data_IF_200688763441
#
_entry.id   IF_200688763441
#
_cell.length_a   1.000
_cell.length_b   1.000
_cell.length_c   1.000
_cell.angle_alpha   90.00
_cell.angle_beta   90.00
_cell.angle_gamma   90.00
#
_symmetry.space_group_name_H-M   'P 1'
#
loop_
_entity.id
_entity.type
_entity.pdbx_description
1 polymer ?
#
# COMPACT_ATOMS: atom_id res chain seq x y z
N UNK A 1 -18.94 15.25 5.09
CA UNK A 1 -17.73 16.33 5.82
C UNK A 1 -17.29 15.71 7.11
N UNK A 2 -17.96 14.97 8.48
CA UNK A 2 -16.89 13.95 9.37
C UNK A 2 -15.46 13.60 8.29
N UNK A 3 -15.96 12.59 7.21
CA UNK A 3 -14.57 12.25 6.75
C UNK A 3 -13.52 12.88 6.47
N UNK A 4 -13.81 14.68 5.66
CA UNK A 4 -12.99 15.52 6.13
C UNK A 4 -12.52 16.11 7.09
N UNK A 5 -13.00 16.14 8.10
CA UNK A 5 -12.51 16.41 9.64
C UNK A 5 -11.42 14.91 10.30
N UNK A 6 -11.72 14.04 9.68
CA UNK A 6 -11.11 13.03 10.30
C UNK A 6 -10.03 13.33 9.72
N UNK A 7 -9.92 13.33 8.32
CA UNK A 7 -8.54 13.40 7.15
C UNK A 7 -7.81 14.39 8.28
N UNK A 8 -8.06 15.97 8.55
CA UNK A 8 -7.76 17.04 8.46
C UNK A 8 -6.65 16.10 10.00
N UNK A 9 -7.69 16.07 11.03
CA UNK A 9 -6.65 15.23 12.12
C UNK A 9 -5.52 14.39 11.86
N UNK A 10 -6.01 13.02 11.09
CA UNK A 10 -5.13 12.45 10.44
C UNK A 10 -3.60 12.96 10.41
N UNK A 11 -4.03 13.59 9.11
CA UNK A 11 -2.75 14.42 8.33
C UNK A 11 -2.15 15.48 9.90
N UNK A 12 -2.48 15.94 10.84
CA UNK A 12 -2.12 16.79 11.85
C UNK A 12 -1.42 15.69 12.95
N UNK A 13 -1.57 14.64 12.91
CA UNK A 13 -1.02 13.88 13.71
C UNK A 13 0.31 13.24 12.93
N UNK A 14 -0.15 12.90 11.69
CA UNK A 14 1.12 12.09 11.28
C UNK A 14 2.43 13.16 10.41
N UNK A 15 1.92 14.14 10.29
CA UNK A 15 2.66 15.49 10.24
C UNK A 15 2.93 16.21 11.04
N UNK A 16 2.80 16.08 12.70
CA UNK A 16 2.98 16.98 13.26
C UNK A 16 4.49 17.46 13.67
N UNK A 17 5.33 16.43 13.41
CA UNK A 17 6.74 17.19 13.07
C UNK A 17 6.80 18.54 11.93
N UNK A 18 6.35 18.30 11.03
CA UNK A 18 6.44 19.42 9.80
C UNK A 18 5.68 20.26 10.22
N UNK A 19 4.65 20.12 11.06
CA UNK A 19 3.57 21.45 11.33
C UNK A 19 4.78 22.41 12.60
N UNK A 20 5.40 21.64 13.58
CA UNK A 20 5.79 22.21 14.38
C UNK A 20 7.17 22.54 13.39
N UNK A 21 7.80 22.29 13.00
CA UNK A 21 8.93 22.51 12.39
C UNK A 21 9.04 23.89 11.81
N UNK A 22 7.46 24.39 11.12
CA UNK A 22 7.44 25.30 10.27
C UNK A 22 6.41 26.18 11.17
N UNK A 23 6.18 26.01 12.29
CA UNK A 23 5.71 27.12 13.62
C UNK A 23 4.38 27.36 13.20
N UNK A 24 3.37 26.24 12.37
CA UNK A 24 2.05 26.37 11.90
C UNK A 24 1.05 25.92 12.28
N UNK A 25 1.10 25.47 13.61
CA UNK A 25 -0.15 25.35 14.48
C UNK A 25 -1.00 25.97 14.66
N UNK A 26 -0.79 27.10 14.62
CA UNK A 26 -2.23 27.98 14.44
C UNK A 26 -2.86 28.22 13.13
N UNK A 27 -2.68 27.80 12.48
CA UNK A 27 -2.71 27.75 10.66
C UNK A 27 -3.73 26.37 10.53
N UNK A 28 -3.24 25.19 10.92
CA UNK A 28 -3.59 23.94 11.13
C UNK A 28 -4.64 24.28 11.97
N UNK A 29 -5.00 24.58 13.46
CA UNK A 29 -5.65 25.01 13.98
C UNK A 29 -7.20 25.86 13.33
N UNK A 30 -6.49 26.67 13.00
CA UNK A 30 -7.77 27.36 12.34
C UNK A 30 -8.36 26.76 11.09
N UNK A 31 -7.56 25.90 10.51
CA UNK A 31 -8.15 24.85 9.11
C UNK A 31 -8.84 23.86 10.18
N UNK A 32 -8.93 23.38 10.53
CA UNK A 32 -9.69 22.45 11.53
C UNK A 32 -10.59 22.94 12.72
N UNK A 33 -10.85 23.82 12.85
CA UNK A 33 -11.57 24.75 13.29
C UNK A 33 -13.10 25.42 12.63
N UNK A 34 -12.49 25.81 11.33
CA UNK A 34 -13.16 26.10 10.13
C UNK A 34 -14.01 24.89 9.57
N UNK A 35 -13.25 23.78 9.45
CA UNK A 35 -14.30 22.66 8.91
C UNK A 35 -14.98 22.07 10.32
N UNK A 36 -14.19 21.83 11.48
CA UNK A 36 -15.48 21.99 12.64
C UNK A 36 -16.95 22.63 12.73
N UNK A 37 -16.62 23.76 12.62
CA UNK A 37 -17.80 24.85 12.51
C UNK A 37 -18.61 24.73 11.55
N UNK A 38 -18.23 23.76 10.34
CA UNK A 38 -19.18 24.00 9.18
C UNK A 38 -19.74 22.40 9.33
N UNK A 39 -19.10 21.64 10.10
CA UNK A 39 -19.85 19.85 10.14
C UNK A 39 -20.58 20.19 11.39
N UNK A 40 -20.79 20.90 12.37
CA UNK A 40 -21.25 21.20 13.02
C UNK A 40 -22.88 22.24 13.17
N UNK A 41 -22.87 23.18 11.99
CA UNK A 41 -23.63 24.31 11.43
C UNK A 41 -24.69 23.06 10.67
N UNK A 42 -23.91 22.27 10.04
CA UNK A 42 -24.47 21.01 9.20
C UNK A 42 -25.58 20.32 9.99
N UNK A 43 -25.16 19.61 11.11
CA UNK A 43 -25.26 18.97 12.46
C UNK A 43 -26.43 19.00 13.18
N UNK A 44 -26.42 20.97 13.88
CA UNK A 44 -27.26 21.54 14.02
C UNK A 44 -28.52 21.48 13.28
N UNK A 45 -28.27 21.90 11.75
CA UNK A 45 -29.49 22.43 10.99
C UNK A 45 -30.13 20.67 10.90
N UNK A 46 -29.58 19.67 10.95
CA UNK A 46 -30.19 18.34 10.75
C UNK A 46 -31.13 18.05 11.84
N UNK A 47 -30.37 18.64 13.38
CA UNK A 47 -30.71 18.62 14.44
C UNK A 47 -32.29 19.04 14.17
N UNK A 48 -32.49 20.18 14.31
CA UNK A 48 -33.64 21.17 13.85
C UNK A 48 -34.48 20.88 13.03
N UNK A 49 -34.09 20.39 11.75
CA UNK A 49 -35.41 19.57 10.77
C UNK A 49 -35.75 18.54 11.90
N UNK A 50 -34.88 17.24 12.50
CA UNK A 50 -35.60 16.28 13.18
C UNK A 50 -36.61 16.92 14.32
N UNK A 51 -35.73 17.82 14.89
CA UNK A 51 -37.07 17.97 15.78
C UNK A 51 -38.10 18.61 15.71
N UNK A 52 -38.53 19.37 13.99
CA UNK A 52 -39.56 20.02 13.91
C UNK A 52 -40.27 18.46 13.46
N UNK A 53 -39.87 17.74 12.60
CA UNK A 53 -40.39 16.57 12.42
C UNK A 53 -41.15 15.78 13.68
N UNK A 54 -39.82 15.50 14.20
CA UNK A 54 -40.78 14.68 15.63
C UNK A 54 -42.16 15.73 16.61
N UNK A 55 -41.75 16.98 16.80
CA UNK A 55 -42.62 18.03 17.13
C UNK A 55 -44.18 17.93 16.48
N UNK A 56 -43.96 17.89 14.91
CA UNK A 56 -44.88 17.69 14.59
C UNK A 56 -45.44 16.34 14.46
N UNK A 57 -45.20 15.51 14.16
CA UNK A 57 -45.72 13.96 14.52
C UNK A 57 -46.56 13.55 15.34
N UNK A 58 -45.29 14.04 16.81
CA UNK A 58 -46.36 13.96 17.84
C UNK A 58 -47.81 14.99 18.12
N UNK A 59 -47.94 16.40 17.69
CA UNK A 59 -48.98 16.88 17.34
C UNK A 59 -49.91 16.71 16.57
N UNK A 60 -49.68 15.66 15.47
CA UNK A 60 -50.82 14.96 14.43
C UNK A 60 -51.02 13.48 15.23
N UNK A 61 -50.04 12.97 16.10
CA UNK A 61 -50.71 11.68 16.60
C UNK A 61 -51.55 12.09 17.81
N UNK A 62 -50.87 13.17 18.98
CA UNK A 62 -51.72 13.03 20.30
C UNK A 62 -53.23 13.72 19.74
N UNK A 63 -53.47 14.45 18.63
CA UNK A 63 -54.63 15.16 17.90
C UNK A 63 -55.47 13.91 17.45
N UNK A 64 -55.06 12.83 16.98
CA UNK A 64 -55.46 11.24 16.12
C UNK A 64 -56.24 10.80 17.42
N UNK A 65 -55.09 10.74 18.25
CA UNK A 65 -55.89 10.15 19.84
C UNK A 65 -56.70 10.91 20.44
N UNK A 66 -56.86 11.99 20.21
CA UNK A 66 -57.92 12.80 20.74
C UNK A 66 -59.19 12.70 20.29
N UNK A 67 -59.36 12.38 18.54
CA UNK A 67 -60.38 12.11 17.97
C UNK A 67 -60.50 10.48 18.43
N UNK A 68 -59.96 10.00 18.42
CA UNK A 68 -60.46 8.35 18.43
C UNK A 68 -60.73 8.09 20.18
N UNK A 69 -60.61 8.80 21.31
CA UNK A 69 -61.30 8.82 22.48
C UNK A 69 -62.57 9.28 22.68
N UNK A 70 -62.30 10.89 22.01
CA UNK A 70 -63.58 11.67 22.39
C UNK A 70 -64.80 10.96 21.14
N UNK A 71 -64.78 10.97 20.17
CA UNK A 71 -65.81 10.49 19.13
C UNK A 71 -65.74 8.82 19.26
N UNK A 72 -65.14 7.99 20.24
CA UNK A 72 -65.65 6.62 20.77
C UNK A 72 -65.94 6.42 21.43
N UNK A 73 -65.88 7.13 22.68
CA UNK A 73 -66.98 7.71 23.99
C UNK A 73 -68.49 7.90 23.30
N UNK A 74 -68.45 9.00 22.59
CA UNK A 74 -69.95 9.86 22.05
C UNK A 74 -70.87 7.89 21.65
N UNK A 75 -70.25 7.88 20.76
CA UNK A 75 -70.45 6.33 19.73
C UNK A 75 -70.87 5.31 21.07
N UNK A 76 -70.24 4.79 21.81
CA UNK A 76 -70.34 4.29 22.93
C UNK A 76 -71.59 4.30 23.87
N UNK A 77 -71.80 6.06 23.92
CA UNK A 77 -73.06 6.45 25.07
C UNK A 77 -74.12 6.40 24.13
N UNK A 78 -74.09 6.32 23.51
CA UNK A 78 -75.24 6.63 22.54
C UNK A 78 -75.49 4.65 21.57
N UNK A 79 -74.54 3.70 22.46
CA UNK A 79 -75.14 2.65 22.03
C UNK A 79 -74.73 2.07 20.96
N UNK A 80 -73.56 2.79 19.87
CA UNK A 80 -73.33 2.28 18.61
C UNK A 80 -71.97 1.29 18.68
N UNK A 81 -71.54 1.36 20.13
CA UNK A 81 -70.30 0.55 20.15
C UNK A 81 -70.11 -0.09 21.56
N UNK A 82 -69.99 -1.13 21.98
CA UNK A 82 -69.44 -1.68 23.05
C UNK A 82 -68.48 -1.30 23.76
N UNK A 83 -68.32 -1.16 25.28
CA UNK A 83 -67.07 -0.24 26.43
C UNK A 83 -65.85 -1.19 25.88
N UNK A 84 -65.85 -2.79 25.56
CA UNK A 84 -65.05 -3.15 25.62
C UNK A 84 -64.14 -3.22 24.22
N UNK A 85 -64.76 -2.88 23.06
CA UNK A 85 -64.49 -2.38 21.80
C UNK A 85 -64.05 -1.00 21.68
N UNK A 86 -64.50 -0.10 22.29
CA UNK A 86 -63.83 1.25 22.50
C UNK A 86 -62.47 1.18 22.96
N UNK A 87 -62.17 0.49 24.09
CA UNK A 87 -61.00 -0.26 24.98
C UNK A 87 -59.99 -0.41 24.19
N UNK A 88 -60.43 -1.55 23.64
CA UNK A 88 -59.99 -2.08 22.35
C UNK A 88 -59.50 -0.81 21.29
N UNK A 89 -60.21 -0.08 20.71
CA UNK A 89 -59.57 0.91 19.75
C UNK A 89 -58.65 1.78 20.43
N UNK A 90 -59.11 2.22 21.92
CA UNK A 90 -57.51 2.81 21.77
C UNK A 90 -56.18 1.89 21.98
N UNK A 91 -56.13 0.87 22.79
CA UNK A 91 -55.37 -0.17 22.86
C UNK A 91 -54.63 -0.30 21.48
N UNK A 92 -55.29 -0.19 20.18
CA UNK A 92 -54.63 -0.55 18.80
C UNK A 92 -54.18 0.52 18.40
N UNK A 93 -54.98 1.60 18.46
CA UNK A 93 -54.27 2.76 18.04
C UNK A 93 -53.07 3.72 18.67
N UNK A 94 -53.02 3.23 20.20
CA UNK A 94 -51.83 3.17 20.70
C UNK A 94 -50.62 2.44 20.46
N UNK A 95 -50.79 1.38 20.06
CA UNK A 95 -49.55 0.51 19.32
C UNK A 95 -48.95 0.75 18.27
N UNK A 96 -49.97 1.28 17.30
CA UNK A 96 -49.61 1.68 16.11
C UNK A 96 -48.74 2.75 16.02
N UNK A 97 -49.02 3.40 16.65
CA UNK A 97 -48.50 4.97 16.75
C UNK A 97 -46.44 4.95 16.69
N UNK A 98 -46.27 3.95 17.74
CA UNK A 98 -44.70 4.03 17.41
C UNK A 98 -44.45 3.27 16.03
N UNK A 99 -44.86 1.86 15.71
CA UNK A 99 -44.09 1.25 14.39
C UNK A 99 -44.22 2.67 13.18
N UNK A 100 -45.59 3.16 13.01
CA UNK A 100 -45.64 3.97 12.24
C UNK A 100 -44.81 4.82 12.26
N UNK A 101 -44.36 6.07 13.44
CA UNK A 101 -42.98 6.98 13.61
C UNK A 101 -42.41 6.44 13.61
N UNK A 102 -41.68 4.75 13.41
CA UNK A 102 -40.27 4.34 13.17
C UNK A 102 -40.40 4.21 11.58
N UNK A 103 -41.40 3.93 11.08
CA UNK A 103 -41.18 3.91 9.65
C UNK A 103 -39.71 5.05 8.65
N UNK A 104 -40.66 5.92 9.44
CA UNK A 104 -39.66 7.18 8.92
C UNK A 104 -37.85 7.29 9.06
N UNK A 105 -37.27 6.42 9.99
CA UNK A 105 -35.90 6.17 10.48
C UNK A 105 -35.37 4.73 9.86
N UNK A 106 -36.69 3.81 9.67
CA UNK A 106 -35.90 3.05 9.01
C UNK A 106 -35.46 3.37 7.90
N UNK A 107 -36.53 4.01 7.34
CA UNK A 107 -36.64 4.14 5.40
C UNK A 107 -34.53 5.37 5.13
N UNK A 108 -34.73 6.40 6.57
CA UNK A 108 -33.26 6.86 6.54
C UNK A 108 -32.40 6.05 6.88
N UNK A 109 -32.43 4.73 7.44
CA UNK A 109 -31.05 3.92 7.84
C UNK A 109 -30.88 2.86 6.70
N UNK A 110 -32.27 2.01 5.80
CA UNK A 110 -31.94 1.81 4.72
C UNK A 110 -31.02 2.35 3.38
N UNK A 111 -31.68 3.85 3.74
CA UNK A 111 -30.84 4.63 2.62
C UNK A 111 -29.34 4.49 2.71
N UNK A 112 -28.78 4.73 4.13
CA UNK A 112 -27.19 4.70 4.26
C UNK A 112 -26.65 2.87 4.43
N UNK A 113 -27.62 2.13 4.52
CA UNK A 113 -27.07 0.72 4.64
C UNK A 113 -26.90 0.32 2.66
N UNK A 114 -27.74 1.19 2.13
CA UNK A 114 -27.45 1.19 0.49
C UNK A 114 -26.31 1.82 0.14
N UNK A 115 -25.71 2.68 0.59
CA UNK A 115 -24.52 3.14 0.06
C UNK A 115 -23.68 2.56 0.60
N UNK A 116 -23.61 1.80 2.05
CA UNK A 116 -22.49 0.94 2.38
C UNK A 116 -22.34 -0.03 2.22
N UNK A 117 -23.72 -1.03 1.13
CA UNK A 117 -23.59 -1.86 0.31
C UNK A 117 -23.14 -1.71 -0.74
N UNK A 118 -23.04 -0.73 -0.80
CA UNK A 118 -22.46 -0.17 -2.41
C UNK A 118 -20.92 -0.22 -2.09
N UNK A 119 -20.53 -0.01 -2.02
CA UNK A 119 -19.33 0.15 -1.45
C UNK A 119 -18.56 -1.14 -0.67
N UNK A 120 -19.18 -2.21 -0.40
CA UNK A 120 -18.80 -3.26 -0.55
C UNK A 120 -19.16 -4.16 -1.92
N UNK A 121 -20.01 -3.94 -2.44
CA UNK A 121 -19.94 -4.56 -3.45
C UNK A 121 -18.87 -4.42 -4.75
N UNK A 122 -18.50 -2.73 -4.55
CA UNK A 122 -17.50 -2.28 -5.34
C UNK A 122 -16.12 -2.88 -4.87
N UNK A 123 -15.77 -3.72 -3.65
CA UNK A 123 -14.54 -3.75 -3.26
C UNK A 123 -14.68 -5.35 -3.92
N UNK A 124 -15.91 -6.46 -3.48
CA UNK A 124 -16.03 -7.44 -3.25
C UNK A 124 -16.52 -7.81 -5.53
N UNK A 125 -17.04 -7.17 -5.91
CA UNK A 125 -16.86 -7.19 -7.42
C UNK A 125 -15.30 -6.55 -8.19
N UNK A 126 -14.30 -6.07 -7.56
CA UNK A 126 -13.58 -5.42 -8.03
C UNK A 126 -12.64 -6.64 -8.55
N UNK A 127 -11.80 -7.03 -10.21
CA UNK A 127 -11.25 -7.69 -10.62
C UNK A 127 -9.82 -8.64 -9.55
N UNK A 128 -9.90 -9.84 -9.17
CA UNK A 128 -9.29 -10.58 -8.67
C UNK A 128 -7.94 -10.88 -9.71
N UNK A 129 -7.07 -10.83 -9.11
CA UNK A 129 -5.30 -10.86 -9.92
C UNK A 129 -5.87 -12.66 -9.89
N UNK A 130 -6.06 -13.22 -11.66
CA UNK A 130 -6.39 -14.98 -11.74
C UNK A 130 -5.05 -14.99 -12.54
N UNK A 131 -4.41 -16.21 -12.30
CA UNK A 131 -3.47 -16.99 -13.25
C UNK A 131 -4.20 -17.69 -14.07
N UNK A 132 -3.20 -17.85 -15.86
CA UNK A 132 -4.26 -18.54 -16.56
C UNK A 132 -4.36 -20.14 -16.28
N UNK A 133 -5.32 -19.99 -16.87
CA UNK A 133 -5.97 -22.41 -16.25
C UNK A 133 -4.58 -23.05 -16.69
N UNK A 134 -3.84 -22.54 -17.31
CA UNK A 134 -2.21 -23.40 -17.39
C UNK A 134 -0.98 -22.87 -16.81
N UNK A 135 -1.52 -21.64 -16.07
CA UNK A 135 -0.02 -21.45 -15.69
C UNK A 135 1.15 -22.43 -15.08
N UNK A 136 1.80 -22.49 -15.32
CA UNK A 136 3.37 -23.26 -14.72
C UNK A 136 4.18 -22.56 -13.88
N UNK A 137 5.10 -23.37 -12.93
CA UNK A 137 6.04 -22.86 -12.42
C UNK A 137 7.28 -23.73 -12.45
N UNK A 138 7.88 -22.58 -13.06
CA UNK A 138 9.48 -23.21 -14.16
C UNK A 138 10.61 -23.11 -12.67
N UNK A 139 11.86 -23.50 -12.63
CA UNK A 139 12.78 -22.67 -12.51
C UNK A 139 13.07 -21.63 -12.56
N UNK A 140 13.24 -20.56 -11.70
CA UNK A 140 13.79 -19.15 -12.16
C UNK A 140 15.12 -18.48 -12.10
N UNK A 141 15.84 -20.01 -11.94
CA UNK A 141 17.07 -19.42 -12.05
C UNK A 141 17.95 -19.12 -13.77
N UNK A 142 17.32 -19.03 -14.23
CA UNK A 142 17.32 -18.50 -15.80
C UNK A 142 17.56 -17.28 -16.13
N UNK A 143 17.68 -17.51 -17.98
CA UNK A 143 18.31 -16.09 -18.39
C UNK A 143 16.58 -14.99 -18.23
N UNK A 144 16.62 -13.57 -18.04
CA UNK A 144 15.63 -12.71 -18.04
C UNK A 144 15.43 -11.90 -19.08
N UNK A 145 14.01 -11.94 -19.97
CA UNK A 145 14.56 -11.56 -20.72
C UNK A 145 13.34 -10.38 -21.43
N UNK A 146 13.35 -8.40 -22.08
CA UNK A 146 12.39 -7.70 -21.75
C UNK A 146 12.45 -7.27 -23.36
N UNK A 147 11.62 -7.75 -23.68
CA UNK A 147 11.29 -8.13 -25.28
C UNK A 147 10.29 -6.91 -25.67
N UNK A 148 10.78 -5.62 -26.33
CA UNK A 148 9.86 -4.03 -26.50
C UNK A 148 8.75 -3.97 -25.65
N UNK A 149 9.05 -4.21 -24.32
CA UNK A 149 7.74 -3.71 -23.45
C UNK A 149 7.91 -2.11 -23.34
N UNK A 150 6.36 -1.51 -23.67
CA UNK A 150 5.89 -0.44 -22.88
C UNK A 150 5.39 -0.56 -22.23
N UNK A 151 4.74 0.48 -21.08
CA UNK A 151 4.20 0.37 -20.03
C UNK A 151 3.43 1.91 -19.64
N UNK A 152 1.52 1.88 -19.46
CA UNK A 152 1.71 3.46 -18.82
C UNK A 152 0.78 3.02 -17.72
N UNK A 153 0.45 3.50 -16.59
CA UNK A 153 -0.11 3.37 -15.46
C UNK A 153 -1.45 3.52 -15.91
N UNK A 154 -2.95 3.33 -14.96
CA UNK A 154 -4.31 3.19 -15.42
C UNK A 154 -4.11 4.90 -15.39
N UNK A 155 -3.85 5.46 -14.56
CA UNK A 155 -4.27 6.79 -13.77
C UNK A 155 -3.07 7.87 -14.53
N UNK A 156 -2.54 7.09 -15.21
CA UNK A 156 -1.22 8.49 -16.21
C UNK A 156 -1.71 8.73 -17.33
N UNK A 157 -1.03 9.78 -17.68
CA UNK A 157 -1.53 10.14 -19.04
C UNK A 157 -0.09 10.17 -20.41
N UNK A 158 0.75 9.20 -19.50
CA UNK A 158 2.19 9.44 -20.61
C UNK A 158 2.80 7.88 -20.10
N UNK A 159 3.61 7.26 -20.88
CA UNK A 159 4.16 6.23 -21.00
C UNK A 159 5.14 6.32 -20.17
N UNK A 160 5.32 5.69 -18.82
CA UNK A 160 6.78 5.49 -18.30
C UNK A 160 7.89 4.46 -19.12
N UNK A 161 7.01 3.72 -19.40
CA UNK A 161 8.14 2.76 -20.41
C UNK A 161 7.91 2.91 -21.73
N UNK A 162 8.93 2.72 -22.50
CA UNK A 162 9.13 3.17 -23.92
C UNK A 162 9.77 1.95 -24.86
N UNK A 163 9.26 0.77 -25.49
CA UNK A 163 9.68 0.12 -26.13
C UNK A 163 11.56 -0.58 -25.49
N UNK A 164 11.60 -0.89 -23.87
CA UNK A 164 12.46 -1.37 -23.36
C UNK A 164 12.64 -3.17 -23.72
N UNK A 165 13.91 -3.30 -24.19
CA UNK A 165 14.69 -4.39 -24.82
C UNK A 165 16.16 -4.43 -24.07
N UNK A 166 16.26 -5.46 -23.24
CA UNK A 166 17.50 -5.75 -22.88
C UNK A 166 17.07 -7.43 -22.49
N UNK A 167 18.44 -8.06 -21.80
CA UNK A 167 18.60 -9.29 -21.05
C UNK A 167 19.39 -9.51 -20.15
N UNK A 168 19.08 -10.25 -18.94
CA UNK A 168 19.93 -10.74 -17.76
C UNK A 168 20.09 -11.66 -17.95
N UNK A 169 21.69 -12.02 -17.85
CA UNK A 169 22.00 -13.69 -18.26
C UNK A 169 21.86 -14.32 -16.39
N UNK A 170 21.12 -15.81 -16.23
CA UNK A 170 21.16 -16.31 -14.70
C UNK A 170 22.28 -15.82 -13.81
N UNK A 171 22.18 -15.75 -13.02
CA UNK A 171 23.55 -16.13 -11.89
C UNK A 171 24.63 -14.62 -11.95
N UNK A 172 23.98 -13.52 -13.04
CA UNK A 172 25.34 -12.44 -12.66
C UNK A 172 24.63 -11.05 -12.01
N UNK A 173 25.47 -10.34 -11.66
CA UNK A 173 24.98 -9.17 -10.98
C UNK A 173 24.70 -8.35 -12.43
N UNK A 174 23.32 -7.69 -12.57
CA UNK A 174 22.52 -6.94 -13.23
C UNK A 174 22.59 -5.40 -12.64
N UNK A 175 22.97 -4.20 -13.38
CA UNK A 175 22.95 -3.03 -12.80
C UNK A 175 21.95 -2.07 -13.84
N UNK A 176 21.03 -1.30 -13.45
CA UNK A 176 20.39 -0.43 -13.87
C UNK A 176 20.26 1.33 -13.16
N UNK A 177 21.06 2.04 -13.92
CA UNK A 177 21.00 2.72 -13.77
C UNK A 177 20.46 3.99 -14.18
N UNK A 178 19.73 5.25 -13.60
CA UNK A 178 18.99 6.31 -14.36
C UNK A 178 18.46 7.20 -13.14
N UNK A 179 17.84 8.52 -14.01
CA UNK A 179 17.30 9.23 -13.36
C UNK A 179 16.29 9.14 -12.15
N UNK A 180 15.49 9.77 -11.31
CA UNK A 180 14.19 9.62 -11.00
C UNK A 180 13.21 9.86 -11.64
N UNK A 181 11.97 9.04 -11.79
CA UNK A 181 11.09 8.69 -12.75
C UNK A 181 11.57 8.00 -14.06
N UNK A 182 12.74 7.85 -14.35
CA UNK A 182 13.25 7.02 -15.70
C UNK A 182 12.61 5.60 -15.50
N UNK A 183 11.84 5.18 -14.92
CA UNK A 183 10.79 4.07 -14.99
C UNK A 183 11.44 2.68 -14.31
N UNK A 184 12.56 2.85 -13.55
CA UNK A 184 13.57 1.66 -13.48
C UNK A 184 12.71 0.76 -12.33
N UNK A 185 11.81 1.13 -11.36
CA UNK A 185 11.10 0.42 -10.29
C UNK A 185 10.02 -0.13 -11.06
N UNK A 186 9.41 0.52 -11.96
CA UNK A 186 8.15 0.11 -12.77
C UNK A 186 8.89 -1.20 -13.73
N UNK A 187 9.76 -1.22 -14.21
CA UNK A 187 9.93 -2.68 -14.62
C UNK A 187 10.41 -3.47 -13.82
N UNK A 188 10.53 -3.48 -12.29
CA UNK A 188 10.80 -4.68 -11.79
C UNK A 188 9.49 -5.40 -11.04
N UNK A 189 8.39 -3.71 -11.17
CA UNK A 189 7.20 -4.43 -10.62
C UNK A 189 6.46 -4.83 -11.64
N UNK A 190 6.89 -4.80 -12.62
CA UNK A 190 6.36 -5.98 -13.89
C UNK A 190 6.59 -7.41 -13.81
N UNK A 191 8.16 -7.25 -13.99
CA UNK A 191 9.14 -8.22 -13.60
C UNK A 191 8.25 -9.54 -12.34
N UNK A 192 7.63 -8.42 -11.25
CA UNK A 192 7.40 -9.37 -9.72
C UNK A 192 5.86 -9.59 -10.17
N UNK A 193 5.26 -8.82 -11.35
CA UNK A 193 3.62 -9.40 -11.84
C UNK A 193 3.22 -8.30 -10.47
N UNK A 194 3.20 -7.51 -9.72
CA UNK A 194 2.90 -6.23 -9.12
C UNK A 194 1.84 -5.26 -9.92
N UNK A 195 2.45 -5.46 -11.16
CA UNK A 195 1.90 -4.58 -12.21
C UNK A 195 1.51 -5.30 -13.50
N UNK A 196 0.38 -5.68 -14.43
CA UNK A 196 0.08 -6.36 -15.47
C UNK A 196 0.40 -6.21 -16.35
N UNK A 197 1.40 -6.39 -17.53
CA UNK A 197 1.42 -6.33 -18.61
C UNK A 197 0.29 -6.48 -19.47
N UNK A 198 -0.02 -5.74 -20.69
CA UNK A 198 -0.95 -5.45 -21.48
C UNK A 198 0.05 -6.46 -22.87
N UNK A 199 -1.36 -7.18 -23.47
CA UNK A 199 -0.50 -8.63 -24.08
C UNK A 199 0.16 -7.76 -25.36
N UNK A 200 -0.48 -6.65 -25.67
CA UNK A 200 0.16 -6.44 -26.66
C UNK A 200 1.18 -5.06 -26.58
N UNK A 201 1.65 -5.24 -25.26
CA UNK A 201 2.93 -3.86 -24.71
C UNK A 201 4.62 -4.85 -24.93
N UNK A 202 4.40 -5.42 -25.36
CA UNK A 202 5.77 -6.73 -25.14
C UNK A 202 5.63 -7.74 -24.30
N UNK A 203 6.77 -8.38 -24.24
CA UNK A 203 6.74 -9.51 -23.54
C UNK A 203 8.11 -9.48 -21.99
N UNK A 204 7.67 -10.54 -21.35
CA UNK A 204 8.73 -10.69 -20.20
C UNK A 204 9.16 -12.02 -20.32
N UNK A 205 10.12 -12.20 -20.04
CA UNK A 205 10.63 -13.33 -19.98
C UNK A 205 11.50 -14.38 -19.42
N UNK A 206 11.32 -15.34 -18.37
CA UNK A 206 12.32 -15.88 -17.90
C UNK A 206 12.29 -17.74 -18.26
N UNK A 207 13.37 -17.94 -18.80
CA UNK A 207 14.25 -18.76 -19.26
C UNK A 207 13.14 -19.39 -20.76
N UNK A 208 12.96 -18.13 -21.27
CA UNK A 208 11.60 -18.79 -22.73
C UNK A 208 10.45 -18.22 -22.29
N UNK A 209 10.06 -18.79 -21.09
CA UNK A 209 8.44 -18.40 -20.76
C UNK A 209 8.13 -17.40 -20.34
N UNK A 210 6.38 -16.67 -21.08
CA UNK A 210 6.22 -15.49 -20.59
C UNK A 210 5.63 -15.38 -18.91
N UNK A 211 5.99 -14.42 -18.27
CA UNK A 211 5.45 -14.40 -16.60
C UNK A 211 4.06 -14.33 -16.57
N UNK A 212 3.47 -14.23 -17.70
CA UNK A 212 2.07 -13.89 -17.80
C UNK A 212 1.32 -15.80 -17.81
N UNK A 213 2.44 -16.75 -18.40
CA UNK A 213 2.23 -18.42 -18.23
C UNK A 213 2.47 -18.61 -16.86
N UNK A 214 3.19 -17.78 -16.47
CA UNK A 214 3.88 -18.50 -15.06
C UNK A 214 2.50 -18.12 -13.65
N UNK A 215 2.55 -18.90 -12.30
CA UNK A 215 1.49 -18.48 -11.22
C UNK A 215 2.70 -17.18 -10.74
N UNK A 216 1.58 -16.16 -10.56
CA UNK A 216 1.68 -14.81 -9.41
C UNK A 216 2.38 -15.14 -8.15
N UNK A 217 2.17 -15.98 -7.52
CA UNK A 217 2.38 -16.71 -6.30
C UNK A 217 3.35 -16.96 -6.31
N UNK A 218 4.34 -18.03 -7.30
CA UNK A 218 5.88 -18.85 -7.34
C UNK A 218 6.51 -17.56 -7.61
N UNK A 219 5.88 -16.41 -8.55
CA UNK A 219 6.69 -15.52 -9.37
C UNK A 219 7.33 -14.76 -7.64
N UNK A 220 6.14 -14.21 -7.13
CA UNK A 220 6.49 -13.61 -5.73
C UNK A 220 7.27 -14.41 -4.93
N UNK A 221 7.14 -15.98 -5.05
CA UNK A 221 8.11 -16.35 -4.13
C UNK A 221 9.47 -16.24 -4.33
N UNK A 222 9.93 -16.45 -5.73
CA UNK A 222 11.44 -16.82 -6.12
C UNK A 222 12.02 -15.43 -6.28
N UNK A 223 11.14 -14.17 -6.49
CA UNK A 223 11.77 -12.68 -6.71
C UNK A 223 11.86 -12.45 -4.95
N UNK A 224 12.66 -11.82 -5.01
CA UNK A 224 13.21 -10.91 -3.80
C UNK A 224 12.96 -9.69 -4.21
N UNK A 225 12.43 -8.86 -3.21
CA UNK A 225 12.63 -7.65 -3.38
C UNK A 225 12.62 -6.53 -2.26
N UNK A 226 13.90 -6.16 -2.63
CA UNK A 226 14.10 -4.88 -1.37
C UNK A 226 13.57 -3.77 -1.87
N UNK A 227 12.75 -2.94 -1.55
CA UNK A 227 12.07 -1.33 -1.75
C UNK A 227 12.75 -0.31 -1.39
N UNK A 228 12.94 0.76 -1.97
CA UNK A 228 13.53 2.04 -1.83
C UNK A 228 13.54 2.29 -0.47
N UNK A 229 11.48 2.49 -0.11
CA UNK A 229 11.21 2.98 0.94
C UNK A 229 10.90 1.51 2.31
N UNK A 230 11.58 0.88 2.48
CA UNK A 230 11.29 -0.63 3.24
C UNK A 230 10.10 -0.26 4.37
N UNK A 231 9.01 -0.89 3.93
CA UNK A 231 7.84 -0.88 5.17
C UNK A 231 8.12 -2.12 6.05
N UNK A 232 8.35 -1.85 7.30
CA UNK A 232 8.00 -2.43 8.56
C UNK A 232 6.82 -2.68 9.79
N UNK A 233 6.44 -3.68 9.65
CA UNK A 233 5.11 -3.78 10.39
C UNK A 233 5.13 -3.58 11.89
N UNK A 234 4.26 -3.02 12.37
CA UNK A 234 4.48 -3.00 14.10
C UNK A 234 4.19 -4.01 14.76
N UNK A 235 5.38 -4.88 14.86
CA UNK A 235 5.63 -6.48 15.74
C UNK A 235 7.02 -6.09 16.10
N UNK A 236 7.35 -7.24 16.65
CA UNK A 236 9.04 -8.00 16.82
C UNK A 236 9.61 -7.67 15.46
N UNK A 237 11.57 -7.70 16.25
CA UNK A 237 12.05 -7.36 14.33
C UNK A 237 12.32 -8.55 14.23
N UNK A 238 12.03 -10.08 15.38
CA UNK A 238 11.94 -11.55 14.71
C UNK A 238 10.71 -11.68 13.46
N UNK A 239 9.25 -11.21 14.29
CA UNK A 239 8.32 -11.18 13.23
C UNK A 239 8.19 -10.82 11.73
N UNK A 240 8.99 -9.28 11.80
CA UNK A 240 9.42 -8.68 10.25
C UNK A 240 10.22 -9.34 9.64
N UNK A 241 11.22 -9.65 10.45
CA UNK A 241 12.16 -10.94 9.39
C UNK A 241 11.77 -12.11 8.80
N UNK A 242 10.93 -12.57 9.65
CA UNK A 242 10.44 -13.96 9.19
C UNK A 242 9.01 -13.60 7.84
N UNK A 243 8.53 -12.54 8.03
CA UNK A 243 7.32 -12.40 7.18
C UNK A 243 6.78 -13.46 6.10
N UNK A 244 8.46 -12.93 5.03
CA UNK A 244 8.57 -13.78 4.03
C UNK A 244 8.65 -15.35 4.27
N UNK A 245 8.58 -16.00 5.11
CA UNK A 245 8.77 -17.44 5.48
C UNK A 245 8.24 -17.54 7.41
N UNK A 246 7.25 -17.74 6.97
CA UNK A 246 6.70 -17.75 8.48
C UNK A 246 7.10 -19.18 9.23
N UNK A 247 7.55 -20.18 8.50
CA UNK A 247 8.17 -21.39 9.36
C UNK A 247 9.47 -21.25 9.69
N UNK A 248 10.27 -19.75 9.22
CA UNK A 248 11.90 -19.65 9.44
C UNK A 248 12.10 -20.09 11.50
N UNK A 249 12.97 -20.75 11.69
CA UNK A 249 13.77 -20.86 12.86
C UNK A 249 14.26 -19.68 13.22
N UNK A 250 14.96 -19.84 14.86
CA UNK A 250 15.58 -18.24 14.95
C UNK A 250 17.21 -18.52 14.25
N UNK A 251 17.97 -19.53 14.40
CA UNK A 251 18.89 -20.08 13.51
C UNK A 251 19.12 -19.28 12.15
N UNK A 252 17.64 -19.34 10.98
CA UNK A 252 17.27 -18.77 9.98
C UNK A 252 17.47 -17.61 9.66
N UNK A 253 16.55 -16.70 11.05
CA UNK A 253 16.47 -15.49 11.56
C UNK A 253 17.74 -14.33 11.18
N UNK A 254 18.35 -15.66 12.43
CA UNK A 254 19.87 -14.62 12.98
C UNK A 254 20.86 -14.89 11.27
N UNK A 255 20.79 -15.67 10.37
CA UNK A 255 21.53 -16.29 9.19
C UNK A 255 21.45 -14.95 8.75
N UNK A 256 19.85 -14.44 8.12
CA UNK A 256 19.92 -13.25 7.12
C UNK A 256 20.21 -12.50 8.38
N UNK A 257 20.00 -12.05 9.38
CA UNK A 257 20.38 -10.71 9.78
C UNK A 257 21.87 -10.56 9.95
N UNK A 258 22.87 -11.09 9.82
CA UNK A 258 23.96 -11.45 9.79
C UNK A 258 24.47 -11.05 8.09
N UNK A 259 23.37 -11.70 7.43
CA UNK A 259 24.39 -11.32 5.88
C UNK A 259 23.91 -10.19 5.59
N UNK A 260 22.54 -9.62 5.92
CA UNK A 260 22.37 -7.94 5.86
C UNK A 260 22.61 -7.02 6.87
N UNK A 261 24.20 -7.68 7.40
CA UNK A 261 24.54 -6.88 8.88
C UNK A 261 23.99 -5.96 10.01
N UNK A 262 22.70 -6.91 10.28
CA UNK A 262 22.04 -5.97 11.00
C UNK A 262 22.01 -6.83 12.76
N UNK A 263 22.24 -8.33 12.31
CA UNK A 263 22.53 -8.72 13.99
C UNK A 263 23.38 -8.15 14.93
N UNK A 264 24.30 -7.10 14.56
CA UNK A 264 25.26 -6.73 15.60
C UNK A 264 24.67 -5.73 16.26
N UNK A 265 23.53 -4.79 15.03
CA UNK A 265 22.76 -4.07 15.51
C UNK A 265 21.44 -4.58 16.67
N UNK A 266 21.17 -5.52 16.39
CA UNK A 266 20.35 -5.81 17.56
C UNK A 266 20.80 -6.43 18.32
N UNK A 267 22.11 -6.41 19.01
CA UNK A 267 22.49 -7.06 19.91
C UNK A 267 22.39 -6.22 20.70
N UNK A 268 22.65 -4.87 20.52
CA UNK A 268 22.49 -3.45 21.53
C UNK A 268 21.24 -3.13 21.95
N UNK A 269 20.79 -3.60 21.06
CA UNK A 269 18.74 -3.59 21.94
C UNK A 269 18.58 -4.10 23.16
N UNK A 270 17.89 -3.40 23.63
CA UNK A 270 17.86 -4.41 24.87
C UNK A 270 16.56 -5.56 24.97
N UNK A 271 15.57 -6.16 24.57
CA UNK A 271 15.35 -6.90 24.04
C UNK A 271 15.62 -8.10 22.59
N UNK A 272 16.59 -7.53 22.15
CA UNK A 272 17.58 -8.26 20.97
C UNK A 272 16.17 -8.06 20.06
N UNK A 273 15.76 -9.40 19.22
CA UNK A 273 15.27 -9.80 18.05
C UNK A 273 13.70 -9.37 18.94
N UNK A 274 13.09 -9.65 19.86
CA UNK A 274 11.91 -9.43 20.46
C UNK A 274 11.69 -7.73 20.29
N UNK A 275 13.20 -7.10 20.44
CA UNK A 275 12.41 -5.52 20.28
C UNK A 275 11.01 -5.23 19.40
N UNK A 276 10.14 -4.58 19.89
CA UNK A 276 9.16 -4.04 19.10
C UNK A 276 9.45 -2.98 18.19
N UNK A 277 9.17 -3.14 16.88
CA UNK A 277 8.93 -2.22 15.83
C UNK A 277 7.86 -1.60 15.96
N UNK A 278 7.43 0.18 16.04
CA UNK A 278 6.64 0.71 16.10
C UNK A 278 6.12 1.16 14.60
N UNK A 279 5.13 1.54 14.95
CA UNK A 279 4.60 2.01 13.08
C UNK A 279 5.38 1.93 12.03
N UNK A 280 5.23 1.54 10.99
CA UNK A 280 6.46 2.27 9.91
C UNK A 280 7.80 2.26 10.32
N UNK A 281 8.32 1.47 11.53
CA UNK A 281 9.70 0.56 12.12
C UNK A 281 10.17 2.13 12.61
N UNK A 282 9.19 3.15 13.47
CA UNK A 282 9.82 5.04 13.65
C UNK A 282 10.45 4.35 15.07
N UNK A 283 10.95 3.17 15.64
CA UNK A 283 12.27 2.99 16.65
C UNK A 283 13.83 2.70 15.80
N UNK A 284 13.44 2.22 14.71
CA UNK A 284 15.13 2.33 13.79
C UNK A 284 15.31 3.16 13.36
N UNK A 285 16.30 3.18 13.29
CA UNK A 285 17.25 4.89 11.89
C UNK A 285 17.02 3.92 10.91
N UNK A 286 17.11 4.74 9.61
CA UNK A 286 17.15 4.60 8.25
C UNK A 286 17.84 3.72 7.62
N UNK A 287 18.63 3.19 7.87
CA UNK A 287 20.05 2.13 7.45
C UNK A 287 19.65 0.87 8.44
N UNK A 288 19.33 0.83 9.86
CA UNK A 288 18.50 -0.27 10.52
C UNK A 288 17.37 -0.85 9.70
N UNK A 289 16.18 -0.14 9.50
CA UNK A 289 15.29 -0.17 8.26
C UNK A 289 15.42 -1.15 7.04
N UNK A 290 16.28 -0.30 6.38
CA UNK A 290 17.01 -1.15 5.09
C UNK A 290 17.70 -2.70 5.55
N UNK A 291 18.81 -2.57 6.36
CA UNK A 291 18.99 -4.34 6.61
C UNK A 291 17.82 -4.64 7.05
N UNK A 292 16.98 -4.28 7.93
CA UNK A 292 15.69 -5.22 8.29
C UNK A 292 14.84 -5.44 6.95
N UNK A 293 14.37 -4.74 5.66
CA UNK A 293 13.96 -5.60 4.67
C UNK A 293 15.10 -6.05 4.20
N UNK A 294 16.39 -6.02 3.86
CA UNK A 294 17.11 -7.34 3.20
C UNK A 294 16.85 -8.66 3.85
N UNK A 295 17.25 -8.17 5.32
CA UNK A 295 17.01 -9.65 6.05
C UNK A 295 15.66 -10.60 5.75
N UNK A 296 14.68 -9.57 5.77
CA UNK A 296 13.28 -10.23 4.95
C UNK A 296 13.22 -10.77 3.48
N UNK A 297 14.14 -10.43 3.21
CA UNK A 297 14.20 -10.44 1.57
C UNK A 297 15.00 -12.61 1.65
N UNK A 298 16.12 -12.14 2.33
CA UNK A 298 17.13 -13.04 2.64
C UNK A 298 16.58 -14.64 3.12
N UNK A 299 15.73 -14.20 3.97
CA UNK A 299 15.38 -15.20 4.97
C UNK A 299 14.88 -16.61 3.73
N UNK A 300 14.45 -16.16 3.00
CA UNK A 300 13.92 -17.10 1.76
C UNK A 300 15.03 -17.80 0.67
N UNK A 301 16.59 -17.05 0.92
CA UNK A 301 17.13 -17.37 -0.68
C UNK A 301 16.49 -17.30 -1.89
N UNK A 302 16.27 -16.58 -2.54
CA UNK A 302 15.58 -16.41 -3.57
C UNK A 302 16.07 -16.27 -4.85
N UNK A 303 15.71 -16.87 -5.80
CA UNK A 303 16.96 -17.14 -7.08
C UNK A 303 17.32 -16.52 -7.70
N UNK A 304 16.05 -14.73 -7.56
CA UNK A 304 16.29 -14.05 -8.24
C UNK A 304 15.90 -12.78 -7.07
N UNK A 305 17.43 -11.65 -7.12
CA UNK A 305 17.01 -10.73 -5.64
C UNK A 305 17.41 -9.63 -6.79
N UNK A 306 16.07 -8.14 -6.06
CA UNK A 306 16.33 -6.44 -6.66
C UNK A 306 16.06 -6.21 -5.49
N UNK A 307 17.33 -5.30 -5.39
CA UNK A 307 17.56 -4.47 -4.64
C UNK A 307 17.16 -2.71 -5.28
N UNK A 308 16.17 -2.25 -4.56
CA UNK A 308 15.81 -0.81 -5.28
C UNK A 308 16.25 0.33 -4.57
N UNK A 309 17.26 0.84 -5.02
CA UNK A 309 18.31 1.81 -4.37
C UNK A 309 18.59 1.64 -2.50
N UNK A 310 17.89 0.63 -2.12
CA UNK A 310 17.77 0.18 -1.39
C UNK A 310 19.31 0.52 -0.03
N UNK A 311 20.43 0.45 -1.04
CA UNK A 311 21.98 0.06 -0.87
C UNK A 311 22.22 1.52 -0.35
N UNK A 312 21.34 2.43 -0.89
CA UNK A 312 21.80 4.46 -0.57
C UNK A 312 21.85 4.07 0.30
N UNK A 313 20.88 4.14 1.25
CA UNK A 313 20.46 4.63 2.67
C UNK A 313 21.43 3.57 3.82
N UNK A 314 22.67 3.05 2.98
CA UNK A 314 23.39 2.20 3.70
C UNK A 314 24.88 2.98 4.04
N UNK A 315 26.14 3.10 4.71
CA UNK A 315 26.96 3.53 4.59
C UNK A 315 27.68 2.29 3.77
N UNK A 316 28.96 2.86 3.00
CA UNK A 316 29.99 2.28 2.03
C UNK A 316 30.61 1.18 2.72
N UNK A 317 31.03 1.00 3.94
CA UNK A 317 31.48 -0.62 4.78
C UNK A 317 30.43 -1.09 4.89
N UNK A 318 29.00 -1.10 5.07
CA UNK A 318 28.12 -2.05 5.44
C UNK A 318 27.68 -2.16 3.93
N UNK A 319 27.37 -1.45 3.03
CA UNK A 319 27.16 -2.43 1.84
C UNK A 319 28.30 -2.85 1.22
N UNK A 320 29.65 -2.84 1.57
CA UNK A 320 30.53 -3.70 1.16
C UNK A 320 30.17 -5.27 1.88
N UNK A 321 29.95 -4.70 3.34
CA UNK A 321 29.69 -6.18 3.83
C UNK A 321 28.84 -7.13 3.77
N UNK A 322 27.36 -6.56 3.17
CA UNK A 322 25.69 -7.14 2.54
C UNK A 322 26.51 -7.47 1.69
N UNK A 323 26.87 -7.41 0.51
CA UNK A 323 27.46 -7.79 -1.20
C UNK A 323 28.57 -8.93 -0.82
N UNK A 324 29.36 -8.66 0.14
CA UNK A 324 30.80 -9.67 1.00
C UNK A 324 29.70 -10.92 0.92
N UNK A 325 28.73 -10.77 1.91
CA UNK A 325 27.66 -11.99 2.57
C UNK A 325 27.05 -12.12 1.23
N UNK A 326 26.43 -11.83 0.35
CA UNK A 326 25.78 -12.44 -0.35
C UNK A 326 26.35 -12.92 -1.83
N UNK A 327 27.62 -12.26 -1.87
CA UNK A 327 28.40 -13.74 -2.45
C UNK A 327 28.78 -14.98 -1.26
N UNK A 328 29.54 -14.93 -0.52
CA UNK A 328 29.67 -15.75 0.20
C UNK A 328 28.79 -16.76 0.37
N UNK A 329 27.42 -16.72 0.65
CA UNK A 329 26.27 -17.05 1.05
C UNK A 329 24.97 -17.86 -0.36
N UNK A 330 25.16 -17.07 -1.24
CA UNK A 330 24.22 -16.51 -2.83
C UNK A 330 24.35 -16.52 -3.56
N UNK A 331 25.84 -17.59 -3.89
CA UNK A 331 26.34 -17.35 -5.14
C UNK A 331 25.99 -17.82 -6.63
N UNK A 332 24.79 -18.10 -6.19
CA UNK A 332 24.00 -18.75 -7.92
C UNK A 332 23.08 -17.81 -7.65
N UNK A 333 22.64 -16.74 -7.36
CA UNK A 333 21.15 -15.86 -7.01
C UNK A 333 21.61 -14.84 -8.52
N UNK A 334 20.67 -14.59 -9.14
CA UNK A 334 20.30 -13.22 -10.26
C UNK A 334 20.06 -11.75 -9.05
N UNK A 335 20.96 -11.25 -9.39
CA UNK A 335 21.13 -9.85 -8.58
C UNK A 335 20.67 -8.86 -9.53
N UNK A 336 20.04 -8.06 -9.04
CA UNK A 336 19.53 -6.91 -10.14
C UNK A 336 19.86 -5.63 -9.01
N UNK A 337 20.22 -4.71 -9.65
CA UNK A 337 20.93 -3.62 -8.66
C UNK A 337 20.29 -1.97 -9.42
N UNK A 338 19.43 -1.77 -8.74
CA UNK A 338 18.83 -0.70 -9.18
C UNK A 338 19.63 0.82 -8.20
N UNK A 339 20.20 1.66 -8.56
CA UNK A 339 20.88 2.58 -8.49
C UNK A 339 20.80 4.08 -9.09
N UNK A 340 20.85 5.31 -8.39
CA UNK A 340 21.20 6.44 -9.38
C UNK A 340 22.85 7.11 -9.27
N UNK A 341 23.75 5.96 -8.04
CA UNK A 341 25.00 5.81 -7.27
C UNK A 341 25.36 4.75 -8.55
N UNK A 342 26.70 5.41 -8.70
CA UNK A 342 27.41 4.56 -10.21
C UNK A 342 28.33 3.87 -9.12
N UNK A 343 28.83 4.03 -7.78
CA UNK A 343 29.66 3.53 -6.85
C UNK A 343 28.97 2.00 -6.79
N UNK A 344 27.47 1.76 -6.26
CA UNK A 344 26.94 0.78 -6.25
C UNK A 344 27.09 -0.46 -7.59
N UNK A 345 26.87 0.21 -8.81
CA UNK A 345 26.86 -0.34 -9.81
C UNK A 345 28.11 -0.47 -10.66
N UNK A 346 29.27 -0.57 -10.32
CA UNK A 346 30.70 -0.61 -11.06
C UNK A 346 30.84 -1.83 -10.96
N UNK A 347 30.79 -2.51 -9.77
CA UNK A 347 30.99 -4.14 -9.88
C UNK A 347 29.80 -5.27 -10.40
N UNK A 348 28.90 -4.57 -11.30
CA UNK A 348 28.12 -5.07 -12.07
C UNK A 348 28.03 -5.69 -13.50
N UNK A 349 28.24 -6.80 -13.71
CA UNK A 349 28.73 -8.13 -14.70
C UNK A 349 27.96 -7.21 -16.32
N UNK A 350 26.55 -6.52 -15.94
CA UNK A 350 26.24 -5.85 -17.01
C UNK A 350 25.64 -4.48 -16.61
N UNK A 351 25.48 -4.05 -17.11
CA UNK A 351 25.03 -2.00 -16.90
C UNK A 351 23.85 -2.07 -17.85
N UNK A 352 22.73 -1.15 -17.94
CA UNK A 352 22.04 -0.62 -18.26
C UNK A 352 21.56 0.99 -17.78
N UNK A 353 21.56 2.03 -19.05
CA UNK A 353 21.21 3.01 -18.21
C UNK A 353 19.79 3.31 -18.94
N UNK A 354 19.08 3.58 -18.29
CA UNK A 354 17.65 4.17 -18.35
C UNK A 354 17.00 5.37 -18.24
N UNK A 355 16.97 6.32 -19.37
CA UNK A 355 16.33 7.71 -19.67
C UNK A 355 15.20 7.81 -19.67
N UNK A 356 14.29 8.35 -19.37
CA UNK A 356 12.70 8.38 -19.89
C UNK A 356 12.13 7.45 -20.53
N UNK A 357 12.42 6.23 -19.33
CA UNK A 357 10.99 5.06 -19.70
C UNK A 357 11.81 4.40 -21.10
N UNK A 358 13.33 4.76 -21.71
CA UNK A 358 14.24 3.86 -22.65
C UNK A 358 15.72 3.55 -22.35
N UNK A 359 15.65 2.52 -23.04
CA UNK A 359 17.14 2.28 -22.60
C UNK A 359 18.02 2.98 -23.94
N UNK A 360 19.39 3.63 -23.26
CA UNK A 360 19.76 4.68 -23.83
C UNK A 360 21.74 4.00 -23.87
N UNK A 361 21.69 3.63 -23.02
CA UNK A 361 23.14 2.72 -23.12
C UNK A 361 23.12 1.46 -22.69
N UNK A 362 23.89 0.86 -22.98
CA UNK A 362 24.36 -0.81 -22.43
C UNK A 362 26.02 -1.27 -22.51
N UNK A 363 26.36 -2.08 -21.47
CA UNK A 363 27.41 -2.30 -21.49
C UNK A 363 27.92 -2.84 -20.03
N UNK A 364 29.69 -3.07 -20.09
CA UNK A 364 30.32 -3.06 -18.83
C UNK A 364 30.57 -2.15 -18.26
N UNK A 365 30.63 -1.94 -16.98
CA UNK A 365 31.50 -0.39 -16.63
C UNK A 365 32.47 0.59 -17.03
N UNK A 366 33.68 -0.50 -17.78
CA UNK A 366 34.58 0.19 -18.48
C UNK A 366 34.14 0.76 -19.87
N UNK A 367 33.27 -0.23 -20.61
CA UNK A 367 32.99 -0.18 -22.06
C UNK A 367 32.15 1.47 -21.94
N UNK A 368 31.14 1.56 -20.27
CA UNK A 368 30.58 2.89 -20.77
C UNK A 368 30.88 3.90 -20.18
N UNK A 369 31.85 3.81 -19.31
CA UNK A 369 32.98 4.71 -19.36
C UNK A 369 33.84 5.47 -20.60
N UNK A 370 34.22 4.56 -21.59
CA UNK A 370 34.74 4.69 -22.77
C UNK A 370 33.50 5.48 -23.98
N UNK A 371 32.34 5.11 -23.89
CA UNK A 371 31.52 6.31 -24.22
C UNK A 371 31.14 7.08 -23.46
N UNK A 372 31.11 8.24 -24.40
CA UNK A 372 30.93 9.78 -24.27
C UNK A 372 29.44 9.74 -23.82
N UNK A 373 28.77 9.47 -22.97
CA UNK A 373 27.77 9.21 -22.88
C UNK A 373 26.76 9.52 -21.43
N UNK A 374 25.53 9.26 -21.01
CA UNK A 374 25.15 9.46 -19.86
C UNK A 374 25.89 8.78 -18.15
N UNK A 375 26.31 7.92 -19.05
CA UNK A 375 26.51 6.92 -17.64
C UNK A 375 27.75 7.52 -17.35
N UNK A 376 29.03 7.79 -18.61
CA UNK A 376 30.25 9.30 -17.88
C UNK A 376 30.11 9.87 -17.53
N UNK A 377 29.54 11.05 -17.62
CA UNK A 377 28.99 12.25 -17.63
C UNK A 377 28.30 12.03 -15.74
N UNK A 378 27.81 11.05 -15.45
CA UNK A 378 27.14 11.12 -14.12
C UNK A 378 28.66 10.60 -13.57
N UNK A 379 29.38 9.78 -14.41
CA UNK A 379 30.31 9.55 -13.45
C UNK A 379 31.38 10.22 -13.10
N UNK A 380 31.61 11.13 -13.72
CA UNK A 380 32.89 12.55 -13.38
C UNK A 380 31.61 13.27 -12.75
N UNK A 381 30.56 13.98 -12.49
CA UNK A 381 29.77 14.28 -11.76
C UNK A 381 30.18 13.73 -10.11
N UNK A 382 29.77 12.51 -9.89
CA UNK A 382 29.66 11.63 -8.98
C UNK A 382 31.28 11.89 -8.19
N UNK A 383 32.48 11.38 -8.97
CA UNK A 383 33.46 11.21 -8.72
C UNK A 383 34.20 12.91 -8.48
N UNK A 384 33.93 14.15 -8.73
CA UNK A 384 34.42 15.27 -8.25
C UNK A 384 33.61 15.93 -6.88
N UNK A 385 32.31 15.03 -6.46
CA UNK A 385 31.72 15.41 -5.18
C UNK A 385 32.17 14.52 -4.11
N UNK A 386 33.32 13.63 -4.30
CA UNK A 386 34.08 12.51 -3.34
C UNK A 386 35.68 13.48 -2.96
N UNK A 387 36.02 14.07 -3.71
CA UNK A 387 37.28 14.83 -3.61
C UNK A 387 36.59 16.23 -2.75
#
# INVERSE_FOLDING_TARGET
EEGKLSSIAQENLTGVRVVRAFGREAYERERFEKQNEHYTNMWTHLMRLLSAFWMSSDMISNLQMLVVISYGAIITVNNGMSAGNYIAFIAYNSLLLWPVRSLGRTIANMSKAGISIDRLRYIMNSEMEEDKPNAVTPDLLQDIEFKNVSYQYENGTAEVLENVSFKIKAGTTFGILGGTGSGKSTLMYLLDRLYQLPDDHGQITIGGIDIRDMKAEWIRENIGMVLQEPYLFSRSLSENIKIAKQSADMKEIRTAAKIASLDEAISHFKEGYNTYVGERGVTLSGGQKQRAAIAQMLIRKPPIMIFDDSLSAVDAETDAKIRTGLKDNISESTVILISHRITTLMAADHIIVLDKGRVVEEGTHEQLLEKQGIYRRIYEMQSQQSE
#
